data_IF_802265580297
#
_entry.id   IF_802265580297
#
_cell.length_a   1.000
_cell.length_b   1.000
_cell.length_c   1.000
_cell.angle_alpha   90.00
_cell.angle_beta   90.00
_cell.angle_gamma   90.00
#
_symmetry.space_group_name_H-M   'P 1'
#
loop_
_entity.id
_entity.type
_entity.pdbx_description
1 polymer ?
#
# COMPACT_ATOMS: atom_id res chain seq x y z
N UNK A 1 23.06 14.22 19.23
CA UNK A 1 22.05 13.99 19.74
C UNK A 1 21.54 14.13 21.24
N UNK A 2 20.26 14.33 21.61
CA UNK A 2 19.64 14.00 23.02
C UNK A 2 19.14 12.59 22.73
N UNK A 3 19.73 12.09 24.22
CA UNK A 3 19.28 10.45 24.13
C UNK A 3 17.89 10.13 25.05
N UNK A 4 16.94 11.03 24.20
CA UNK A 4 15.64 11.28 24.37
C UNK A 4 14.57 9.92 23.88
N UNK A 5 14.11 9.20 24.55
CA UNK A 5 12.92 8.34 23.96
C UNK A 5 11.72 9.14 23.35
N UNK A 6 11.31 7.99 21.89
CA UNK A 6 10.08 8.76 21.51
C UNK A 6 9.00 8.77 22.69
N UNK A 7 8.87 7.66 23.43
CA UNK A 7 7.84 7.19 24.57
C UNK A 7 7.79 8.96 25.41
N UNK A 8 8.95 9.31 25.89
CA UNK A 8 9.09 10.31 26.77
C UNK A 8 9.22 11.94 26.16
N UNK A 9 9.31 12.04 24.78
CA UNK A 9 9.13 13.17 23.98
C UNK A 9 7.27 12.91 24.05
N UNK A 10 6.82 11.97 23.48
CA UNK A 10 5.16 12.25 23.24
C UNK A 10 4.42 12.61 25.05
N UNK A 11 5.31 11.79 25.76
CA UNK A 11 4.73 11.96 27.25
C UNK A 11 4.51 13.92 27.72
N UNK A 12 5.85 14.40 27.01
CA UNK A 12 5.85 15.48 27.41
C UNK A 12 5.61 16.39 26.70
N UNK A 13 5.44 16.14 25.23
CA UNK A 13 4.08 16.75 24.50
C UNK A 13 3.01 16.62 24.80
N UNK A 14 2.77 15.20 25.04
CA UNK A 14 0.74 15.22 25.53
C UNK A 14 0.51 16.13 26.66
N UNK A 15 1.17 16.64 27.08
CA UNK A 15 0.74 17.80 28.48
C UNK A 15 0.23 18.96 28.34
N UNK A 16 1.26 19.32 27.01
CA UNK A 16 1.08 20.62 26.34
C UNK A 16 -0.53 21.08 26.16
N UNK A 17 -1.17 20.20 25.55
CA UNK A 17 -2.96 20.12 25.32
C UNK A 17 -3.31 19.25 26.49
N UNK A 18 -4.83 20.55 26.73
CA UNK A 18 -5.49 20.08 28.16
C UNK A 18 -7.10 19.44 27.49
N UNK A 19 -7.09 19.23 26.38
CA UNK A 19 -8.18 18.77 25.71
C UNK A 19 -8.17 17.51 24.66
N UNK A 20 -7.42 17.60 24.29
CA UNK A 20 -7.33 16.31 23.18
C UNK A 20 -5.42 16.82 22.52
N UNK A 21 -5.30 15.38 22.41
CA UNK A 21 -3.68 15.40 21.49
C UNK A 21 -3.81 14.39 20.73
N UNK A 22 -3.34 14.75 19.12
CA UNK A 22 -3.39 13.76 18.21
C UNK A 22 -2.05 14.47 17.62
N UNK A 23 -1.35 13.09 17.62
CA UNK A 23 0.14 13.24 17.03
C UNK A 23 0.24 12.12 15.44
N UNK A 24 0.52 12.74 14.10
CA UNK A 24 1.00 12.67 13.34
C UNK A 24 2.37 12.16 13.26
N UNK A 25 2.63 10.73 13.16
CA UNK A 25 4.14 9.97 13.03
C UNK A 25 4.58 9.37 12.15
N UNK A 26 5.91 9.74 11.38
CA UNK A 26 6.55 9.49 10.83
C UNK A 26 7.57 8.44 10.78
N UNK A 27 8.67 7.53 10.99
CA UNK A 27 8.79 6.91 11.52
C UNK A 27 9.91 5.75 10.69
N UNK A 28 11.57 5.41 11.05
CA UNK A 28 11.56 4.54 9.77
C UNK A 28 11.37 3.44 11.16
N UNK A 29 11.42 3.43 12.30
CA UNK A 29 10.73 2.37 13.02
C UNK A 29 9.48 1.60 12.66
N UNK A 30 9.29 0.45 13.09
CA UNK A 30 8.16 -0.35 12.85
C UNK A 30 7.46 -0.49 13.68
N UNK A 31 6.44 -0.50 14.02
CA UNK A 31 5.28 -0.64 15.22
C UNK A 31 5.14 0.72 16.10
N UNK A 32 5.80 1.80 16.08
CA UNK A 32 6.11 3.01 17.03
C UNK A 32 4.26 3.79 17.32
N UNK A 33 3.61 3.54 16.42
CA UNK A 33 2.18 4.15 16.69
C UNK A 33 1.64 2.99 17.59
N UNK A 34 1.53 1.61 17.33
CA UNK A 34 1.20 0.49 18.16
C UNK A 34 1.67 0.62 19.91
N UNK A 35 3.21 0.56 19.51
CA UNK A 35 3.90 1.16 21.08
C UNK A 35 3.27 2.46 22.04
N UNK A 36 3.19 3.31 21.09
CA UNK A 36 2.68 4.84 21.70
C UNK A 36 1.02 4.30 22.06
N UNK A 37 0.37 3.57 21.64
CA UNK A 37 -1.22 3.39 21.81
C UNK A 37 -1.10 2.50 22.97
N UNK A 38 -0.05 2.11 23.80
CA UNK A 38 -0.35 1.37 24.70
C UNK A 38 0.59 1.87 26.17
N UNK A 39 1.60 2.76 25.94
CA UNK A 39 2.30 3.24 26.63
C UNK A 39 1.70 3.91 27.13
N UNK A 40 1.20 5.24 26.35
CA UNK A 40 0.58 6.36 26.90
C UNK A 40 -0.66 6.80 27.61
N UNK A 41 -1.70 5.23 27.43
CA UNK A 41 -2.77 5.69 28.41
C UNK A 41 -2.55 5.64 29.73
N UNK A 42 -1.44 5.13 30.77
CA UNK A 42 -0.82 5.23 32.00
C UNK A 42 -0.27 6.22 32.17
N UNK A 43 -0.24 7.07 31.45
CA UNK A 43 0.71 8.31 31.61
C UNK A 43 -0.65 9.08 31.64
N UNK A 44 -1.26 9.22 30.24
CA UNK A 44 -2.51 10.43 30.54
C UNK A 44 -3.64 10.14 31.75
N UNK A 45 -3.50 8.83 32.65
CA UNK A 45 -4.42 8.70 33.39
C UNK A 45 -3.94 9.56 34.66
N UNK A 46 -2.54 9.17 34.50
CA UNK A 46 -2.16 9.63 36.17
C UNK A 46 -2.07 11.07 35.80
N UNK A 47 -1.57 11.88 34.90
CA UNK A 47 -1.73 13.30 34.70
C UNK A 47 -3.29 13.98 35.05
N UNK A 48 -4.54 13.04 34.66
CA UNK A 48 -5.74 13.57 34.16
C UNK A 48 -5.38 14.32 33.05
N UNK A 49 -5.10 13.94 32.18
CA UNK A 49 -4.62 14.10 30.70
C UNK A 49 -6.01 13.31 29.86
N UNK A 50 -6.39 14.06 28.55
CA UNK A 50 -7.03 13.17 27.78
C UNK A 50 -6.30 12.06 26.90
N UNK A 51 -6.58 10.90 26.41
CA UNK A 51 -5.84 9.93 25.88
C UNK A 51 -5.22 10.52 24.64
N UNK A 52 -3.92 10.59 24.51
CA UNK A 52 -3.63 10.99 23.33
C UNK A 52 -4.10 9.83 22.16
N UNK A 53 -3.90 10.12 20.75
CA UNK A 53 -4.16 9.86 19.52
C UNK A 53 -3.25 9.44 18.46
N UNK A 54 -2.92 8.74 17.79
CA UNK A 54 -1.61 8.29 17.17
C UNK A 54 -2.31 7.94 15.72
N UNK A 55 -1.82 8.81 14.88
CA UNK A 55 -1.82 8.72 13.35
C UNK A 55 -0.64 8.43 12.46
N UNK A 56 -0.36 7.03 12.31
CA UNK A 56 0.50 6.65 11.52
C UNK A 56 1.07 7.09 10.00
N UNK A 57 1.66 7.68 9.96
CA UNK A 57 1.60 8.34 8.61
C UNK A 57 2.61 7.41 7.53
N UNK A 58 3.40 6.39 8.08
CA UNK A 58 4.21 5.99 7.63
C UNK A 58 5.50 4.73 9.08
N UNK A 59 5.60 3.83 9.15
CA UNK A 59 6.43 3.17 10.56
C UNK A 59 6.83 1.86 9.66
N UNK A 60 8.01 1.99 9.15
CA UNK A 60 9.34 1.90 8.45
C UNK A 60 8.73 0.62 7.27
N UNK A 61 8.96 -0.46 7.27
CA UNK A 61 8.22 -1.44 6.06
C UNK A 61 6.72 -2.19 6.04
N UNK A 62 6.00 -1.99 7.10
CA UNK A 62 5.25 -2.75 7.19
C UNK A 62 3.48 -1.59 7.02
N UNK A 63 3.22 -0.93 7.06
CA UNK A 63 2.49 0.22 7.22
C UNK A 63 1.79 1.68 6.90
N UNK A 64 1.49 1.68 5.59
CA UNK A 64 1.06 3.16 5.87
C UNK A 64 -0.40 3.19 5.43
N UNK A 65 -1.26 3.02 6.62
CA UNK A 65 -2.98 2.89 6.58
C UNK A 65 -3.52 4.02 6.29
N UNK A 66 -3.21 5.24 6.32
CA UNK A 66 -3.46 6.74 5.85
C UNK A 66 -3.45 6.76 4.20
N UNK A 67 -2.44 6.15 3.46
CA UNK A 67 -2.60 6.11 2.29
C UNK A 67 -3.75 5.57 1.28
N UNK A 68 -3.83 4.21 2.19
CA UNK A 68 -5.16 3.39 1.62
C UNK A 68 -6.19 3.99 1.82
N UNK A 69 -6.90 4.40 2.75
CA UNK A 69 -8.01 5.21 2.94
C UNK A 69 -8.26 6.44 1.11
N UNK A 70 -7.06 6.80 1.18
CA UNK A 70 -7.32 8.44 0.26
C UNK A 70 -7.21 7.54 -0.87
N UNK A 71 -6.67 6.29 -1.36
CA UNK A 71 -6.74 5.47 -2.32
C UNK A 71 -7.89 4.88 -2.44
N UNK A 72 -8.97 4.08 -1.29
CA UNK A 72 -9.98 3.89 -1.53
C UNK A 72 -11.43 4.66 -2.03
N UNK A 73 -10.79 6.22 -1.11
CA UNK A 73 -11.62 6.73 -1.29
C UNK A 73 -12.14 7.57 -3.02
N UNK A 74 -10.94 7.84 -3.37
CA UNK A 74 -10.59 8.16 -4.89
C UNK A 74 -11.51 6.67 -5.89
N UNK A 75 -11.21 5.48 -5.61
CA UNK A 75 -11.45 4.38 -6.05
C UNK A 75 -12.94 4.28 -6.16
N UNK A 76 -13.96 4.62 -4.82
CA UNK A 76 -15.00 4.61 -4.75
C UNK A 76 -15.69 6.04 -5.53
N UNK A 77 -15.16 7.10 -5.36
CA UNK A 77 -15.33 8.24 -6.07
C UNK A 77 -15.44 7.73 -7.67
N UNK A 78 -14.74 7.23 -8.25
CA UNK A 78 -14.47 6.54 -9.93
C UNK A 78 -15.76 6.18 -9.84
N UNK A 79 -15.93 5.08 -9.37
CA UNK A 79 -17.13 4.15 -9.35
C UNK A 79 -18.41 4.88 -9.16
N UNK A 80 -18.08 5.82 -8.53
CA UNK A 80 -19.30 7.00 -7.93
C UNK A 80 -20.18 6.32 -7.16
N UNK A 81 -19.71 5.28 -5.95
CA UNK A 81 -19.60 4.85 -4.48
C UNK A 81 -20.25 3.30 -5.07
N UNK A 82 -20.74 2.89 -6.36
CA UNK A 82 -20.63 1.51 -6.34
C UNK A 82 -19.74 0.20 -6.36
N UNK A 83 -20.00 -0.30 -5.32
CA UNK A 83 -19.51 -1.11 -4.72
C UNK A 83 -19.89 -2.92 -4.94
N UNK A 84 -20.25 -2.74 -6.35
CA UNK A 84 -21.13 -3.88 -7.22
C UNK A 84 -19.36 -4.66 -7.40
N UNK A 85 -18.65 -4.27 -8.30
CA UNK A 85 -17.54 -4.79 -8.93
C UNK A 85 -16.62 -3.92 -8.87
N UNK A 86 -15.38 -4.51 -9.13
CA UNK A 86 -14.02 -3.66 -9.16
C UNK A 86 -13.57 -4.61 -10.05
N UNK A 87 -12.63 -4.37 -11.36
CA UNK A 87 -11.62 -4.80 -11.72
C UNK A 87 -10.19 -3.53 -11.99
N UNK A 88 -9.33 -3.81 -11.40
CA UNK A 88 -8.21 -2.92 -11.22
C UNK A 88 -6.70 -4.13 -11.49
N UNK A 89 -5.88 -3.29 -12.62
CA UNK A 89 -4.68 -3.59 -12.72
C UNK A 89 -3.74 -3.15 -11.72
N UNK A 90 -2.83 -3.84 -10.92
CA UNK A 90 -1.44 -3.82 -10.17
C UNK A 90 -0.51 -3.39 -10.71
N UNK A 91 -0.05 -2.78 -11.02
CA UNK A 91 1.42 -2.98 -12.20
C UNK A 91 2.99 -2.19 -11.19
N UNK A 92 3.85 -3.24 -11.17
CA UNK A 92 5.01 -2.81 -11.04
C UNK A 92 5.57 -3.33 -9.78
N UNK A 93 6.41 -2.83 -8.91
CA UNK A 93 7.11 -3.80 -7.50
C UNK A 93 6.03 -4.03 -6.39
N UNK A 94 5.44 -5.45 -6.75
CA UNK A 94 4.46 -5.88 -5.90
C UNK A 94 5.16 -6.98 -4.90
N UNK A 95 5.96 -7.27 -4.90
CA UNK A 95 7.02 -7.58 -3.61
C UNK A 95 7.46 -6.97 -2.46
N UNK A 96 7.46 -5.71 -3.02
CA UNK A 96 8.16 -4.52 -1.91
C UNK A 96 7.48 -3.65 -1.76
N UNK A 97 6.28 -3.34 -2.35
CA UNK A 97 5.32 -2.05 -2.15
C UNK A 97 4.66 -2.15 -0.90
N UNK A 98 4.95 -1.11 -0.13
CA UNK A 98 4.30 -0.62 1.02
C UNK A 98 3.03 -0.60 1.58
N UNK A 99 2.38 -0.27 0.20
CA UNK A 99 0.87 -0.36 0.18
C UNK A 99 0.19 -1.58 -0.28
N UNK A 100 1.04 -2.26 -0.86
CA UNK A 100 0.33 -3.32 -1.87
C UNK A 100 -0.31 -4.19 -1.05
N UNK A 101 -0.06 -4.53 0.39
CA UNK A 101 -0.76 -5.50 1.01
C UNK A 101 -2.40 -5.29 1.77
N UNK A 102 -2.33 -3.22 2.18
CA UNK A 102 -3.41 -2.74 2.53
C UNK A 102 -4.29 -2.81 1.79
N UNK A 103 -4.11 -2.43 0.46
CA UNK A 103 -4.64 -2.80 -0.94
C UNK A 103 -5.66 -4.00 -0.98
N UNK A 104 -5.42 -5.03 -0.99
CA UNK A 104 -5.92 -6.11 -0.91
C UNK A 104 -6.89 -5.77 0.50
N UNK A 105 -6.67 -5.76 1.38
CA UNK A 105 -7.94 -5.74 2.70
C UNK A 105 -8.68 -4.50 1.95
N UNK A 106 -8.32 -3.35 1.59
CA UNK A 106 -9.75 -2.06 1.07
C UNK A 106 -10.10 -3.27 -0.16
N UNK A 107 -10.08 -3.79 -1.08
CA UNK A 107 -10.56 -4.33 -1.86
C UNK A 107 -11.78 -5.11 -1.36
N UNK A 108 -11.63 -5.70 -0.45
CA UNK A 108 -12.52 -6.22 0.19
C UNK A 108 -14.03 -5.60 0.41
N UNK A 109 -13.43 -4.25 0.06
CA UNK A 109 -15.28 -3.58 0.22
C UNK A 109 -15.99 -4.00 -0.80
N UNK A 110 -15.90 -4.14 -2.04
CA UNK A 110 -16.77 -4.73 -3.21
C UNK A 110 -17.07 -6.11 -3.20
N UNK A 111 -18.15 -6.54 -3.56
CA UNK A 111 -18.93 -7.88 -3.65
C UNK A 111 -18.11 -8.48 -4.38
N UNK A 112 -17.62 -8.17 -5.84
CA UNK A 112 -16.86 -9.05 -6.93
C UNK A 112 -15.63 -8.22 -7.35
N UNK A 113 -14.49 -9.06 -6.75
CA UNK A 113 -13.00 -8.22 -7.06
C UNK A 113 -12.16 -8.84 -8.13
N UNK A 114 -11.36 -8.54 -9.16
CA UNK A 114 -11.29 -8.67 -10.05
C UNK A 114 -9.89 -8.01 -10.46
N UNK A 115 -8.75 -8.75 -10.18
CA UNK A 115 -7.28 -8.75 -10.11
C UNK A 115 -6.11 -8.53 -10.58
N UNK A 116 -5.90 -8.08 -11.63
CA UNK A 116 -4.88 -8.36 -12.51
C UNK A 116 -2.88 -7.80 -12.09
N UNK A 117 -2.30 -8.94 -11.76
CA UNK A 117 -1.01 -8.64 -11.27
C UNK A 117 0.19 -8.65 -12.60
N UNK A 118 0.71 -7.56 -12.88
CA UNK A 118 1.33 -7.06 -13.61
C UNK A 118 3.16 -7.02 -13.00
N UNK A 119 3.82 -7.88 -12.67
CA UNK A 119 4.89 -7.67 -12.58
C UNK A 119 5.67 -8.73 -13.18
N UNK A 120 7.31 -8.47 -13.21
CA UNK A 120 8.14 -9.43 -13.68
C UNK A 120 8.72 -10.35 -12.50
N UNK A 121 9.03 -11.48 -12.53
CA UNK A 121 8.97 -12.24 -11.76
C UNK A 121 10.09 -12.30 -10.23
N UNK A 122 11.24 -11.44 -10.79
CA UNK A 122 11.93 -10.56 -9.50
C UNK A 122 11.12 -9.84 -8.57
N UNK A 123 9.79 -8.86 -8.93
CA UNK A 123 9.31 -8.43 -8.36
C UNK A 123 7.74 -8.37 -8.05
N UNK A 124 7.14 -9.60 -8.48
CA UNK A 124 6.27 -9.88 -8.27
C UNK A 124 5.61 -10.58 -6.78
N UNK A 125 4.51 -10.35 -6.51
CA UNK A 125 3.70 -10.98 -4.79
C UNK A 125 4.18 -12.54 -4.77
N UNK A 126 4.56 -12.33 -3.37
CA UNK A 126 4.86 -13.93 -2.86
C UNK A 126 3.64 -14.49 -2.56
N UNK A 127 3.43 -16.21 -2.42
CA UNK A 127 2.78 -16.87 -2.98
C UNK A 127 1.67 -16.37 -1.46
N UNK A 128 2.11 -16.51 -0.63
CA UNK A 128 1.03 -15.96 0.81
C UNK A 128 0.39 -14.67 0.35
N UNK A 129 0.28 -13.95 0.08
CA UNK A 129 -0.21 -13.12 -0.83
C UNK A 129 -1.05 -13.11 -1.74
N UNK A 130 -0.83 -14.10 -2.82
CA UNK A 130 -1.82 -14.37 -3.67
C UNK A 130 -3.02 -15.32 -2.58
N UNK A 131 -2.71 -16.49 -2.07
CA UNK A 131 -2.91 -16.93 -1.34
C UNK A 131 -4.09 -16.31 -0.56
N UNK A 132 -3.86 -15.26 0.12
CA UNK A 132 -4.99 -14.03 0.95
C UNK A 132 -5.81 -13.75 -0.47
N UNK A 133 -5.83 -13.09 -1.29
CA UNK A 133 -6.67 -12.59 -2.50
C UNK A 133 -7.55 -13.89 -3.08
N UNK A 134 -7.06 -15.72 -2.97
CA UNK A 134 -7.62 -15.98 -3.47
C UNK A 134 -8.71 -16.61 -2.45
N UNK A 135 -8.07 -16.51 -0.99
CA UNK A 135 -9.31 -16.86 0.19
C UNK A 135 -10.39 -16.15 0.08
N UNK A 136 -10.30 -14.94 -0.20
CA UNK A 136 -11.00 -13.83 -0.21
C UNK A 136 -11.71 -13.29 -1.45
N UNK A 137 -11.70 -14.59 -1.89
CA UNK A 137 -12.99 -14.64 -3.48
C UNK A 137 -12.39 -13.99 -4.54
N UNK A 138 -10.84 -13.44 -4.59
CA UNK A 138 -10.88 -12.55 -5.52
C UNK A 138 -10.59 -13.55 -7.17
N UNK A 139 -11.14 -13.23 -7.95
CA UNK A 139 -10.60 -13.69 -9.56
C UNK A 139 -9.25 -12.69 -10.02
N UNK A 140 -7.90 -13.45 -9.56
CA UNK A 140 -6.55 -13.04 -9.95
C UNK A 140 -6.28 -13.10 -11.27
N UNK A 141 -5.43 -12.77 -12.12
CA UNK A 141 -4.44 -13.30 -13.26
C UNK A 141 -2.91 -12.24 -13.21
N UNK A 142 -2.49 -13.21 -13.79
CA UNK A 142 -0.88 -13.05 -13.45
C UNK A 142 -0.33 -12.57 -14.68
N UNK A 143 0.54 -11.53 -15.11
CA UNK A 143 1.22 -10.97 -16.31
C UNK A 143 3.02 -11.12 -15.80
N UNK A 144 3.73 -11.20 -16.67
CA UNK A 144 4.72 -11.03 -16.59
C UNK A 144 5.46 -9.02 -16.92
N UNK A 145 4.63 -8.39 -17.71
CA UNK A 145 4.85 -7.19 -18.18
C UNK A 145 3.26 -6.72 -18.36
N UNK A 146 3.78 -5.54 -19.04
CA UNK A 146 2.38 -4.85 -19.33
C UNK A 146 1.88 -5.30 -20.97
N UNK A 147 2.83 -5.61 -21.69
CA UNK A 147 3.24 -6.05 -23.17
C UNK A 147 1.99 -7.00 -23.14
N UNK A 148 2.82 -8.43 -22.50
CA UNK A 148 1.88 -9.38 -22.34
C UNK A 148 0.25 -9.07 -21.93
N UNK A 149 0.13 -8.38 -21.03
CA UNK A 149 -1.09 -8.49 -19.94
C UNK A 149 -2.16 -7.53 -21.36
N UNK A 150 -1.51 -6.55 -21.91
CA UNK A 150 -1.94 -5.54 -22.98
C UNK A 150 -2.80 -7.23 -24.32
N UNK A 151 -1.62 -8.19 -24.67
CA UNK A 151 -1.84 -8.75 -25.63
C UNK A 151 -2.73 -9.65 -24.98
N UNK A 152 -2.71 -10.44 -23.85
CA UNK A 152 -3.56 -11.74 -23.35
C UNK A 152 -4.71 -11.23 -22.85
N UNK A 153 -5.18 -10.09 -22.55
CA UNK A 153 -5.88 -9.58 -21.35
C UNK A 153 -6.78 -8.52 -22.67
N UNK A 154 -6.74 -8.64 -23.87
CA UNK A 154 -7.34 -7.51 -24.72
C UNK A 154 -8.52 -7.37 -24.72
N UNK A 155 -9.56 -8.53 -24.49
CA UNK A 155 -11.01 -8.63 -24.52
C UNK A 155 -11.54 -8.06 -22.80
N UNK A 156 -10.72 -8.13 -22.22
CA UNK A 156 -10.82 -7.96 -20.52
C UNK A 156 -10.13 -7.13 -19.13
N UNK A 157 -9.35 -5.94 -19.98
CA UNK A 157 -9.00 -5.04 -19.50
C UNK A 157 -9.34 -4.65 -18.35
N UNK A 158 -8.88 -4.54 -17.59
CA UNK A 158 -8.86 -2.87 -16.04
C UNK A 158 -9.20 -1.69 -16.79
N UNK A 159 -10.09 -0.61 -16.19
CA UNK A 159 -10.30 0.13 -16.57
C UNK A 159 -9.10 1.26 -15.44
N UNK A 160 -9.01 0.68 -14.11
CA UNK A 160 -8.28 1.22 -13.38
C UNK A 160 -6.58 0.50 -12.72
N UNK A 161 -5.97 1.35 -13.49
CA UNK A 161 -4.74 1.14 -13.59
C UNK A 161 -3.92 1.87 -12.14
N UNK A 162 -2.97 1.01 -11.65
CA UNK A 162 -2.06 1.15 -10.02
C UNK A 162 -0.86 0.98 -10.54
N UNK A 163 0.13 2.08 -10.09
CA UNK A 163 2.00 1.92 -10.44
C UNK A 163 2.10 1.74 -9.10
N UNK A 164 2.82 0.89 -9.03
CA UNK A 164 4.41 1.00 -7.86
C UNK A 164 5.67 1.05 -8.42
N UNK A 165 6.07 1.90 -8.17
CA UNK A 165 7.41 2.37 -8.40
C UNK A 165 8.26 1.27 -7.90
N UNK A 166 9.52 0.48 -9.14
CA UNK A 166 10.09 -1.05 -8.72
C UNK A 166 11.41 0.03 -7.84
N UNK A 167 11.35 -0.87 -6.61
CA UNK A 167 12.77 -0.49 -5.48
C UNK A 167 13.59 -2.42 -5.77
N UNK A 168 14.25 -1.60 -6.74
CA UNK A 168 15.55 -3.31 -6.83
C UNK A 168 16.61 -3.21 -6.00
N UNK A 169 16.70 -1.71 -5.46
CA UNK A 169 17.53 -1.99 -4.30
C UNK A 169 17.42 -3.17 -3.13
N UNK A 170 16.08 -3.33 -2.95
CA UNK A 170 15.66 -4.57 -2.03
C UNK A 170 15.64 -5.97 -2.33
N UNK A 171 16.09 -6.55 -4.19
CA UNK A 171 15.80 -7.28 -4.27
C UNK A 171 16.90 -8.29 -4.77
N UNK A 172 18.30 -7.63 -4.07
CA UNK A 172 19.30 -8.53 -3.31
C UNK A 172 20.64 -8.14 -4.53
N UNK A 173 21.49 -9.27 -4.74
CA UNK A 173 22.36 -9.11 -5.85
C UNK A 173 22.13 -9.29 -7.19
N UNK A 174 21.43 -7.89 -8.29
CA UNK A 174 20.86 -8.43 -9.23
C UNK A 174 21.68 -7.43 -10.52
N UNK A 175 22.06 -7.53 -11.76
CA UNK A 175 22.45 -7.08 -12.42
C UNK A 175 22.28 -5.81 -12.98
N UNK A 176 22.77 -4.33 -13.30
CA UNK A 176 22.10 -3.63 -14.13
C UNK A 176 21.76 -3.46 -14.97
N UNK A 177 21.69 -4.99 -16.18
CA UNK A 177 21.10 -5.21 -17.02
C UNK A 177 19.20 -6.24 -16.90
N UNK A 178 19.38 -6.43 -15.78
CA UNK A 178 18.00 -7.60 -14.96
C UNK A 178 17.50 -6.53 -14.91
N UNK A 179 17.62 -5.19 -13.74
CA UNK A 179 17.14 -4.38 -13.44
C UNK A 179 16.35 -3.30 -14.40
N UNK A 180 17.39 -3.36 -15.86
CA UNK A 180 16.93 -1.75 -16.92
C UNK A 180 15.26 -3.22 -17.19
N UNK A 181 15.77 -4.36 -17.77
CA UNK A 181 14.94 -5.40 -18.53
C UNK A 181 13.35 -5.38 -17.40
N UNK A 182 13.45 -5.53 -16.44
CA UNK A 182 12.52 -5.64 -15.42
C UNK A 182 11.78 -4.17 -15.21
N UNK A 183 12.46 -3.55 -15.34
CA UNK A 183 11.91 -1.88 -15.12
C UNK A 183 11.37 -1.45 -16.64
N UNK A 184 11.87 -1.90 -17.48
CA UNK A 184 10.89 -1.87 -18.93
C UNK A 184 9.60 -2.69 -18.88
N UNK A 185 9.66 -3.95 -18.22
CA UNK A 185 8.10 -4.81 -18.46
C UNK A 185 6.93 -3.89 -17.43
N UNK A 186 7.44 -2.96 -16.37
CA UNK A 186 6.35 -2.40 -16.21
C UNK A 186 6.18 -0.72 -16.26
N UNK A 187 6.91 -0.67 -17.25
CA UNK A 187 7.17 1.16 -17.80
C UNK A 187 5.88 1.70 -18.59
N UNK A 188 5.11 2.11 -18.27
CA UNK A 188 3.59 2.22 -19.98
C UNK A 188 4.86 3.41 -20.42
N UNK A 189 3.88 2.68 -22.31
CA UNK A 189 4.83 3.48 -23.38
C UNK A 189 3.72 4.26 -24.35
N UNK A 190 3.69 5.06 -24.23
CA UNK A 190 3.04 5.96 -25.21
C UNK A 190 2.15 4.95 -26.13
N UNK A 191 2.99 4.54 -27.08
CA UNK A 191 2.52 3.50 -28.32
C UNK A 191 0.85 2.46 -27.66
N UNK A 192 1.21 2.00 -26.81
CA UNK A 192 0.21 1.48 -26.19
C UNK A 192 -1.16 1.97 -25.50
N UNK A 193 -1.40 3.53 -25.94
CA UNK A 193 -2.60 4.53 -25.48
C UNK A 193 -3.44 3.62 -26.33
N UNK A 194 -3.13 3.42 -27.54
CA UNK A 194 -4.08 2.83 -28.77
C UNK A 194 -4.81 1.87 -28.71
N UNK A 195 -4.09 1.09 -27.37
CA UNK A 195 -4.63 -0.71 -27.53
C UNK A 195 -5.57 -0.46 -26.25
N UNK A 196 -5.48 0.37 -25.47
CA UNK A 196 -6.53 0.99 -24.04
C UNK A 196 -7.67 1.78 -24.77
N UNK A 197 -7.96 2.31 -25.47
CA UNK A 197 -9.46 2.81 -26.21
C UNK A 197 -10.07 1.66 -26.82
N UNK A 198 -11.09 1.65 -26.34
CA UNK A 198 -12.39 0.46 -26.83
C UNK A 198 -12.71 0.35 -28.89
#
# INVERSE_FOLDING_TARGET
QKNETITDTMKMLSVYSTDRSVFVIRSPLEGVCSWLQTALPAHAERYGIPRPAFLNAGDGRYSHPLNEYVDMFTLLEQLKWDRSAIHIALVGDLAHGRTAHSKVDGLKVFHKVKVDLIAPELIEYQVEYKNRMYASGFEVREFSSIEEYLERAAGSLATIWYFYQPQFSKCGEITEETKREAGLKVTFRPEWQTKLEP
#
